data_IF_986508858778
#
_entry.id   IF_986508858778
#
_cell.length_a   1.000
_cell.length_b   1.000
_cell.length_c   1.000
_cell.angle_alpha   90.00
_cell.angle_beta   90.00
_cell.angle_gamma   90.00
#
_symmetry.space_group_name_H-M   'P 1'
#
loop_
_entity.id
_entity.type
_entity.pdbx_description
1 polymer ?
#
# COMPACT_ATOMS: atom_id res chain seq x y z
N UNK A 1 19.38 40.86 -68.17
CA UNK A 1 20.45 39.73 -68.92
C UNK A 1 19.70 38.86 -69.32
N UNK A 2 18.93 38.56 -70.43
CA UNK A 2 19.70 38.43 -71.49
C UNK A 2 19.55 36.75 -72.05
N UNK A 3 19.33 36.08 -72.63
CA UNK A 3 19.18 36.12 -73.96
C UNK A 3 18.28 35.21 -73.98
N UNK A 4 16.85 34.38 -74.65
CA UNK A 4 16.82 34.42 -76.34
C UNK A 4 17.49 33.85 -77.34
N UNK A 5 16.93 32.79 -77.78
CA UNK A 5 16.50 32.05 -79.36
C UNK A 5 15.84 30.90 -79.46
N UNK A 6 15.02 30.50 -79.74
CA UNK A 6 14.21 30.39 -80.73
C UNK A 6 15.42 29.94 -82.35
N UNK A 7 14.62 28.87 -82.82
CA UNK A 7 14.14 28.47 -84.60
C UNK A 7 13.87 26.91 -84.56
N UNK A 8 12.46 26.98 -85.10
CA UNK A 8 11.96 27.28 -86.57
C UNK A 8 12.50 26.08 -87.61
N UNK A 9 11.73 25.43 -88.39
CA UNK A 9 11.74 25.10 -89.58
C UNK A 9 11.22 23.46 -89.44
N UNK A 10 9.92 23.41 -90.55
CA UNK A 10 9.44 23.43 -92.03
C UNK A 10 9.87 22.04 -92.15
N UNK A 11 8.11 21.52 -91.98
CA UNK A 11 7.60 21.29 -93.11
C UNK A 11 7.47 20.40 -94.66
N UNK A 12 6.65 19.48 -94.46
CA UNK A 12 5.83 18.94 -96.32
C UNK A 12 6.28 17.68 -96.09
N UNK A 13 5.37 16.63 -96.77
CA UNK A 13 3.74 17.11 -97.02
C UNK A 13 2.80 15.79 -97.31
N UNK A 14 1.97 15.73 -97.32
CA UNK A 14 1.01 14.85 -99.01
C UNK A 14 0.51 13.95 -98.19
N UNK A 15 -0.99 13.33 -98.02
CA UNK A 15 -1.38 12.41 -98.12
C UNK A 15 -1.63 12.01 -99.82
N UNK A 16 -2.41 11.14 -99.95
CA UNK A 16 -3.58 10.41 -99.27
C UNK A 16 -3.72 8.62 -99.66
N UNK A 17 -4.37 8.04 -98.75
CA UNK A 17 -5.53 6.60 -99.46
C UNK A 17 -5.97 6.15 -98.29
N UNK A 18 -7.53 6.04 -98.36
CA UNK A 18 -8.50 5.22 -97.47
C UNK A 18 -8.60 3.99 -98.37
N UNK A 19 -9.53 3.20 -97.67
CA UNK A 19 -9.84 2.42 -96.58
C UNK A 19 -9.73 1.17 -96.38
N UNK A 20 -9.67 0.47 -95.21
CA UNK A 20 -10.83 -1.29 -95.11
C UNK A 20 -10.79 -1.01 -93.44
N UNK A 21 -11.99 -1.54 -93.70
CA UNK A 21 -12.87 -2.00 -92.68
C UNK A 21 -11.89 -2.90 -91.39
N UNK A 22 -12.14 -3.55 -90.67
CA UNK A 22 -11.64 -4.33 -89.45
C UNK A 22 -11.75 -4.11 -88.12
N UNK A 23 -13.07 -4.77 -87.63
CA UNK A 23 -13.13 -5.01 -86.49
C UNK A 23 -13.01 -4.33 -84.73
N UNK A 24 -14.12 -3.66 -84.68
CA UNK A 24 -14.51 -3.01 -82.94
C UNK A 24 -14.20 -4.98 -81.88
N UNK A 25 -12.90 -4.58 -81.81
CA UNK A 25 -12.19 -4.84 -80.73
C UNK A 25 -13.09 -4.65 -79.36
N UNK A 26 -13.75 -4.89 -78.89
CA UNK A 26 -14.07 -4.39 -77.74
C UNK A 26 -13.19 -4.44 -76.09
N UNK A 27 -12.95 -3.09 -75.86
CA UNK A 27 -12.06 -3.10 -75.30
C UNK A 27 -12.98 -3.43 -73.36
N UNK A 28 -12.93 -4.83 -73.26
CA UNK A 28 -13.03 -5.55 -71.84
C UNK A 28 -12.28 -4.52 -71.06
N UNK A 29 -13.23 -3.54 -70.25
CA UNK A 29 -12.60 -2.82 -68.90
C UNK A 29 -12.94 -4.05 -68.20
N UNK A 30 -11.63 -4.67 -67.79
CA UNK A 30 -11.21 -5.27 -66.50
C UNK A 30 -11.87 -4.58 -65.42
N UNK A 31 -12.74 -4.69 -65.00
CA UNK A 31 -13.09 -4.50 -63.43
C UNK A 31 -12.06 -5.14 -62.56
N UNK A 32 -11.26 -4.11 -62.09
CA UNK A 32 -10.46 -4.22 -60.82
C UNK A 32 -11.17 -4.58 -60.10
N UNK A 33 -12.00 -5.71 -59.27
CA UNK A 33 -12.36 -5.79 -58.14
C UNK A 33 -11.37 -6.12 -57.39
N UNK A 34 -10.98 -4.86 -56.43
CA UNK A 34 -10.09 -4.52 -55.09
C UNK A 34 -10.63 -6.06 -53.93
N UNK A 35 -9.70 -6.67 -53.96
CA UNK A 35 -9.73 -7.68 -52.88
C UNK A 35 -10.44 -7.63 -51.62
N UNK A 36 -11.30 -8.07 -51.51
CA UNK A 36 -12.43 -8.29 -50.19
C UNK A 36 -11.53 -7.99 -49.15
N UNK A 37 -10.52 -8.71 -48.77
CA UNK A 37 -9.75 -9.41 -47.91
C UNK A 37 -9.34 -7.70 -47.28
N UNK A 38 -9.01 -6.71 -48.20
CA UNK A 38 -8.51 -5.29 -47.87
C UNK A 38 -9.46 -4.52 -46.84
N UNK A 39 -10.77 -4.86 -46.99
CA UNK A 39 -11.36 -4.59 -46.34
C UNK A 39 -11.78 -5.05 -44.87
N UNK A 40 -11.99 -6.33 -45.15
CA UNK A 40 -12.20 -7.49 -43.51
C UNK A 40 -10.79 -7.08 -42.58
N UNK A 41 -9.69 -6.68 -43.36
CA UNK A 41 -8.63 -6.24 -42.54
C UNK A 41 -8.62 -5.24 -41.52
N UNK A 42 -9.41 -4.26 -42.25
CA UNK A 42 -9.34 -2.79 -42.40
C UNK A 42 -10.60 -2.58 -41.08
N UNK A 43 -11.67 -3.42 -41.27
CA UNK A 43 -12.57 -3.72 -39.70
C UNK A 43 -11.88 -4.60 -38.87
N UNK A 44 -11.72 -4.91 -38.73
CA UNK A 44 -10.85 -5.87 -37.83
C UNK A 44 -9.67 -4.90 -36.69
N UNK A 45 -8.94 -4.25 -37.59
CA UNK A 45 -8.14 -3.38 -37.05
C UNK A 45 -8.59 -1.62 -36.46
N UNK A 46 -9.97 -1.46 -37.21
CA UNK A 46 -10.59 -0.41 -36.39
C UNK A 46 -11.95 -1.27 -35.41
N UNK A 47 -11.86 -2.34 -35.14
CA UNK A 47 -12.51 -2.78 -34.11
C UNK A 47 -11.57 -2.42 -32.98
N UNK A 48 -10.19 -3.85 -33.22
CA UNK A 48 -9.20 -3.18 -32.17
C UNK A 48 -8.50 -1.72 -31.61
N UNK A 49 -8.44 -0.93 -32.19
CA UNK A 49 -8.43 0.25 -32.14
C UNK A 49 -9.72 0.70 -31.04
N UNK A 50 -10.56 0.47 -31.21
CA UNK A 50 -12.25 1.00 -30.69
C UNK A 50 -12.19 0.11 -29.04
N UNK A 51 -11.81 -1.10 -29.37
CA UNK A 51 -11.17 -2.37 -28.17
C UNK A 51 -10.61 -1.64 -27.31
N UNK A 52 -9.58 -1.11 -27.09
CA UNK A 52 -8.17 -0.93 -26.88
C UNK A 52 -8.62 0.34 -26.51
N UNK A 53 -9.36 1.38 -27.11
CA UNK A 53 -9.73 2.65 -26.52
C UNK A 53 -11.07 2.72 -25.49
N UNK A 54 -11.97 1.62 -25.65
CA UNK A 54 -13.04 1.27 -24.68
C UNK A 54 -12.00 0.80 -23.04
N UNK A 55 -11.32 -0.22 -23.12
CA UNK A 55 -10.22 -0.66 -22.30
C UNK A 55 -9.76 0.78 -21.17
N UNK A 56 -9.22 1.41 -22.36
CA UNK A 56 -7.92 2.19 -21.46
C UNK A 56 -9.05 3.67 -20.83
N UNK A 57 -10.26 3.80 -21.52
CA UNK A 57 -11.58 4.65 -21.19
C UNK A 57 -11.82 4.13 -19.74
N UNK A 58 -11.83 2.89 -19.45
CA UNK A 58 -12.52 1.99 -18.47
C UNK A 58 -11.31 1.98 -17.53
N UNK A 59 -10.10 1.93 -17.75
CA UNK A 59 -9.03 1.77 -17.09
C UNK A 59 -8.75 3.01 -16.20
N UNK A 60 -8.75 4.39 -17.07
CA UNK A 60 -8.71 5.52 -16.50
C UNK A 60 -10.09 5.86 -15.65
N UNK A 61 -11.28 5.62 -15.83
CA UNK A 61 -12.43 5.63 -15.13
C UNK A 61 -12.35 5.14 -14.06
N UNK A 62 -11.68 3.97 -14.15
CA UNK A 62 -11.36 2.92 -12.50
C UNK A 62 -10.45 3.69 -11.99
N UNK A 63 -9.13 4.13 -12.00
CA UNK A 63 -8.28 5.38 -11.63
C UNK A 63 -8.74 6.25 -10.58
N UNK A 64 -9.20 7.16 -11.43
CA UNK A 64 -10.11 8.61 -10.73
C UNK A 64 -11.08 7.97 -10.31
N UNK A 65 -11.99 7.16 -9.85
CA UNK A 65 -12.80 6.80 -8.66
C UNK A 65 -11.79 6.13 -7.68
N UNK A 66 -11.19 4.95 -7.87
CA UNK A 66 -9.97 4.89 -6.42
C UNK A 66 -9.15 5.67 -6.34
N UNK A 67 -8.56 6.57 -6.88
CA UNK A 67 -7.96 8.07 -6.68
C UNK A 67 -9.07 9.15 -5.77
N UNK A 68 -10.13 9.55 -6.03
CA UNK A 68 -11.06 10.07 -4.95
C UNK A 68 -11.26 9.04 -3.91
N UNK A 69 -11.13 7.97 -4.02
CA UNK A 69 -11.39 7.18 -1.79
C UNK A 69 -10.53 7.44 -1.20
N UNK A 70 -9.15 7.52 -1.69
CA UNK A 70 -7.89 8.13 -1.37
C UNK A 70 -7.49 8.76 -0.68
N UNK A 71 -8.41 9.98 -0.96
CA UNK A 71 -8.61 11.58 -0.57
C UNK A 71 -8.59 11.53 1.17
N UNK A 72 -9.66 10.64 1.53
CA UNK A 72 -10.24 10.54 2.83
C UNK A 72 -10.27 8.83 3.82
N UNK A 73 -9.59 8.32 2.88
CA UNK A 73 -9.03 7.00 3.21
C UNK A 73 -8.11 6.58 3.02
N UNK A 74 -7.42 5.87 4.02
CA UNK A 74 -5.85 5.11 3.96
C UNK A 74 -5.78 4.40 2.94
N UNK A 75 -4.69 4.06 2.32
CA UNK A 75 -3.73 3.52 0.97
C UNK A 75 -4.11 1.90 0.95
N UNK A 76 -4.24 1.32 0.38
CA UNK A 76 -4.21 -0.46 0.17
C UNK A 76 -3.07 -1.05 0.92
N UNK A 77 -3.65 -2.09 1.99
CA UNK A 77 -2.25 -2.76 3.09
C UNK A 77 -1.94 -1.82 4.24
N UNK A 78 -2.35 -0.60 4.47
CA UNK A 78 -1.62 0.38 5.21
C UNK A 78 -1.62 -0.48 6.63
N UNK A 79 -0.47 -0.08 7.67
CA UNK A 79 -1.15 -0.50 8.70
C UNK A 79 -0.71 0.85 9.86
N UNK A 80 -1.26 1.03 11.01
CA UNK A 80 -1.00 2.10 11.85
C UNK A 80 -1.13 1.37 12.84
N UNK A 81 -0.05 1.58 13.72
CA UNK A 81 0.71 0.89 14.95
C UNK A 81 0.02 -1.10 14.84
N UNK A 82 0.24 -1.37 14.05
CA UNK A 82 -0.27 -2.82 13.74
C UNK A 82 -1.50 -3.03 13.47
N UNK A 83 -2.49 -2.07 13.38
CA UNK A 83 -3.87 -2.10 13.30
C UNK A 83 -4.03 -1.57 11.46
N UNK A 84 -5.01 -2.95 11.14
CA UNK A 84 -5.00 -2.69 9.48
C UNK A 84 -6.12 -1.33 9.49
N UNK A 85 -5.17 -0.30 8.65
CA UNK A 85 -5.98 0.84 8.06
C UNK A 85 -6.62 0.82 6.88
N UNK A 86 -6.17 -0.09 5.91
CA UNK A 86 -6.26 -0.15 4.72
C UNK A 86 -7.91 -0.08 4.36
N UNK A 87 -7.89 1.09 2.98
CA UNK A 87 -9.54 1.49 2.65
C UNK A 87 -9.92 1.78 3.52
N UNK A 88 -9.75 2.82 5.09
CA UNK A 88 -10.34 2.81 5.83
C UNK A 88 -10.31 4.74 6.03
N UNK A 89 -11.14 5.35 6.85
CA UNK A 89 -11.04 6.26 7.16
C UNK A 89 -10.43 6.96 8.92
N UNK A 90 -10.19 8.22 8.58
CA UNK A 90 -9.60 8.41 10.09
C UNK A 90 -10.72 8.05 11.54
N UNK A 91 -12.04 8.14 11.24
CA UNK A 91 -12.59 7.71 11.91
C UNK A 91 -12.59 6.39 12.51
N UNK A 92 -12.92 5.69 11.48
CA UNK A 92 -12.62 4.26 11.73
C UNK A 92 -11.68 3.64 12.38
N UNK A 93 -10.31 4.55 11.85
CA UNK A 93 -9.17 3.85 12.53
C UNK A 93 -8.81 4.19 14.23
N UNK A 94 -9.49 5.20 14.64
CA UNK A 94 -10.15 6.01 15.75
C UNK A 94 -10.95 4.91 15.96
N UNK A 95 -12.19 4.61 15.64
CA UNK A 95 -12.82 3.66 16.41
C UNK A 95 -12.39 2.43 16.73
N UNK A 96 -11.10 1.40 15.87
CA UNK A 96 -10.94 0.69 15.69
C UNK A 96 -9.61 0.31 17.22
N UNK A 97 -8.93 1.38 16.94
CA UNK A 97 -7.98 1.65 18.63
C UNK A 97 -8.97 1.48 19.64
N UNK A 98 -9.55 2.44 19.88
CA UNK A 98 -10.78 2.52 21.25
C UNK A 98 -11.42 1.13 20.99
N UNK A 99 -11.60 0.59 20.40
CA UNK A 99 -12.23 -0.80 20.46
C UNK A 99 -11.12 -1.88 20.89
N UNK A 100 -9.71 -1.88 20.61
CA UNK A 100 -8.73 -2.84 20.77
C UNK A 100 -8.46 -2.24 22.27
N UNK A 101 -8.63 -1.44 22.94
CA UNK A 101 -8.17 -0.75 24.44
C UNK A 101 -9.19 -1.23 25.21
N UNK A 102 -10.34 -1.10 24.17
CA UNK A 102 -11.73 -1.89 25.54
C UNK A 102 -11.32 -3.01 26.37
N UNK A 103 -10.06 -4.22 25.67
CA UNK A 103 -10.12 -5.76 25.80
C UNK A 103 -8.58 -5.83 26.50
N UNK A 104 -7.76 -4.61 26.77
CA UNK A 104 -6.58 -4.60 26.68
C UNK A 104 -6.21 -4.97 28.14
N UNK A 105 -5.49 -5.81 28.60
CA UNK A 105 -4.71 -5.99 29.45
C UNK A 105 -2.93 -6.08 29.86
N UNK A 106 -2.57 -5.31 31.29
CA UNK A 106 -1.15 -5.58 31.70
C UNK A 106 -1.02 -6.75 32.20
N UNK A 107 -0.25 -7.60 32.04
CA UNK A 107 0.30 -8.77 33.11
C UNK A 107 2.16 -8.09 33.26
N UNK A 108 1.88 -8.10 34.37
CA UNK A 108 3.12 -7.93 35.31
C UNK A 108 3.15 -9.43 35.61
N UNK A 109 4.60 -9.83 35.68
CA UNK A 109 5.45 -11.09 36.14
C UNK A 109 6.72 -10.59 36.68
N UNK A 110 6.14 -11.59 38.15
CA UNK A 110 7.54 -11.26 39.36
C UNK A 110 8.26 -12.33 38.96
N UNK A 111 9.36 -12.20 39.90
CA UNK A 111 10.27 -13.93 40.22
C UNK A 111 9.65 -14.48 40.71
N UNK A 112 9.75 -15.72 40.13
CA UNK A 112 9.43 -17.18 41.23
C UNK A 112 8.02 -17.62 40.00
N UNK A 113 7.56 -17.39 39.11
CA UNK A 113 6.25 -17.19 38.23
C UNK A 113 5.17 -16.91 39.00
N UNK A 114 5.43 -15.66 40.05
CA UNK A 114 3.96 -15.32 40.31
C UNK A 114 3.47 -14.11 39.39
N UNK A 115 2.30 -13.91 39.10
CA UNK A 115 2.00 -12.51 37.79
C UNK A 115 0.49 -12.27 38.29
N UNK A 116 0.58 -11.01 38.05
CA UNK A 116 -0.98 -10.13 38.14
C UNK A 116 -1.44 -9.84 37.03
N UNK A 117 -2.31 -9.13 36.84
CA UNK A 117 -2.81 -8.56 35.74
C UNK A 117 -3.56 -7.52 36.13
N UNK A 118 -3.48 -5.93 35.25
CA UNK A 118 -4.42 -4.83 35.48
C UNK A 118 -4.93 -4.46 34.17
N UNK A 119 -6.42 -4.05 34.40
CA UNK A 119 -7.72 -3.89 33.29
C UNK A 119 -6.94 -2.08 33.21
N UNK A 120 -7.26 -2.46 32.07
CA UNK A 120 -7.88 -0.95 31.22
C UNK A 120 -8.35 0.29 32.48
N UNK A 121 -9.27 0.23 32.68
CA UNK A 121 -10.27 0.55 33.96
C UNK A 121 -9.28 1.26 34.77
N UNK A 122 -8.15 0.30 35.49
CA UNK A 122 -7.73 0.23 36.44
C UNK A 122 -6.24 1.57 36.65
N UNK A 123 -5.81 1.59 35.65
CA UNK A 123 -5.14 2.15 34.92
C UNK A 123 -5.55 3.74 34.01
N UNK A 124 -6.78 3.71 33.81
CA UNK A 124 -7.30 5.00 33.32
C UNK A 124 -6.46 5.16 31.51
N UNK A 125 -6.98 3.48 31.28
CA UNK A 125 -6.13 3.89 29.98
C UNK A 125 -7.06 4.08 28.59
N UNK A 126 -7.03 5.06 27.98
CA UNK A 126 -8.23 6.06 26.92
C UNK A 126 -6.92 5.91 25.59
N UNK A 127 -7.96 6.46 24.82
CA UNK A 127 -7.24 6.65 23.36
C UNK A 127 -7.14 9.00 23.70
N UNK A 128 -6.52 9.08 23.11
CA UNK A 128 -5.61 10.35 22.87
C UNK A 128 -5.23 10.79 21.51
N UNK A 129 -5.87 11.34 20.87
CA UNK A 129 -5.69 11.64 19.08
C UNK A 129 -5.10 12.97 19.40
N UNK A 130 -4.03 13.11 19.07
CA UNK A 130 -3.38 14.81 18.31
C UNK A 130 -3.62 15.20 17.23
N UNK A 131 -4.45 14.58 16.33
CA UNK A 131 -4.15 14.72 14.93
C UNK A 131 -2.97 14.14 14.26
N UNK A 132 -2.65 12.91 14.50
CA UNK A 132 -1.70 12.65 13.40
C UNK A 132 -1.77 11.83 12.65
N UNK A 133 -3.62 11.70 12.78
CA UNK A 133 -3.75 10.28 11.82
C UNK A 133 -4.08 11.22 10.50
N UNK A 134 -4.51 12.23 11.18
CA UNK A 134 -5.27 13.40 9.84
C UNK A 134 -4.16 13.57 9.12
N UNK A 135 -3.22 14.19 9.66
CA UNK A 135 -1.87 14.68 8.95
C UNK A 135 -1.35 13.60 8.37
N UNK A 136 -0.94 12.34 8.49
CA UNK A 136 -0.86 11.27 8.29
C UNK A 136 -1.57 10.84 6.52
N UNK A 137 -3.13 11.15 6.71
CA UNK A 137 -3.95 11.45 5.45
C UNK A 137 -3.86 12.34 4.70
N UNK A 138 -3.28 13.90 5.14
CA UNK A 138 -2.97 14.67 4.26
C UNK A 138 -1.54 14.48 3.46
N UNK A 139 -1.12 14.06 4.10
CA UNK A 139 0.58 13.80 3.38
C UNK A 139 0.67 12.74 2.43
N UNK A 140 -0.39 11.84 2.58
CA UNK A 140 -0.90 11.07 1.21
C UNK A 140 -1.59 11.32 -0.03
N UNK A 141 -0.54 11.10 -0.98
CA UNK A 141 -1.01 11.48 -2.60
C UNK A 141 -1.58 10.61 -2.89
N UNK A 142 -3.15 10.88 -3.94
CA UNK A 142 -4.15 9.47 -3.52
C UNK A 142 -4.15 9.40 -5.24
N UNK A 143 -3.18 9.66 -6.08
CA UNK A 143 -2.84 9.03 -6.75
C UNK A 143 -1.94 8.44 -7.00
N UNK A 144 -0.95 8.05 -5.96
CA UNK A 144 -0.02 6.72 -5.74
C UNK A 144 -0.57 5.23 -5.19
N UNK A 145 -1.84 5.40 -5.29
CA UNK A 145 -2.71 4.06 -4.62
C UNK A 145 -2.55 2.72 -4.93
N UNK A 146 -1.70 2.50 -6.55
CA UNK A 146 -1.53 1.67 -7.27
C UNK A 146 -0.26 0.70 -6.83
N UNK A 147 0.90 1.93 -6.32
CA UNK A 147 2.14 1.30 -5.52
C UNK A 147 1.91 0.16 -4.38
N UNK A 148 0.74 0.61 -3.37
CA UNK A 148 0.45 0.26 -2.29
C UNK A 148 -0.36 -1.34 -2.57
N UNK A 149 -0.72 -2.17 -3.52
CA UNK A 149 -1.29 -2.83 -4.11
C UNK A 149 -0.89 -4.54 -3.57
N UNK A 150 0.49 -4.29 -3.06
CA UNK A 150 1.06 -5.21 -2.90
C UNK A 150 1.35 -5.44 -1.58
N UNK A 151 2.05 -4.03 -1.03
CA UNK A 151 2.57 -3.59 0.20
C UNK A 151 2.19 -2.46 0.18
N UNK A 152 1.44 -2.08 1.52
CA UNK A 152 0.99 -0.99 2.04
C UNK A 152 2.07 -0.46 3.21
N UNK A 153 2.09 1.07 3.15
CA UNK A 153 2.80 1.84 4.12
C UNK A 153 2.62 0.95 5.78
N UNK A 154 3.58 1.10 6.52
CA UNK A 154 3.65 0.64 8.03
C UNK A 154 4.00 2.22 8.84
N UNK A 155 2.92 2.79 9.74
CA UNK A 155 2.99 3.77 10.33
C UNK A 155 3.06 3.45 11.76
N UNK A 156 3.76 4.05 12.99
CA UNK A 156 4.22 4.16 14.31
C UNK A 156 3.54 5.22 14.62
N UNK A 157 2.71 5.42 15.21
CA UNK A 157 2.58 6.96 16.02
C UNK A 157 2.24 6.27 17.77
N UNK A 158 3.07 7.37 18.39
CA UNK A 158 3.38 6.80 19.71
C UNK A 158 2.39 7.98 20.51
N UNK A 159 1.92 8.92 19.84
CA UNK A 159 0.52 9.37 21.18
C UNK A 159 -0.61 9.50 20.61
N UNK A 160 -1.22 8.19 20.52
CA UNK A 160 -2.79 7.34 20.64
C UNK A 160 -2.92 6.89 21.62
N UNK A 161 -2.66 6.80 22.59
CA UNK A 161 -2.85 5.95 23.83
C UNK A 161 -2.40 7.16 25.21
N UNK A 162 -3.24 7.04 25.99
CA UNK A 162 -2.62 7.85 27.54
C UNK A 162 -3.13 6.59 28.38
N UNK A 163 -2.57 6.50 30.00
CA UNK A 163 -2.53 6.38 31.37
C UNK A 163 -2.54 7.02 32.24
N UNK A 164 -2.92 6.74 33.06
CA UNK A 164 -2.34 7.32 34.45
C UNK A 164 -1.68 6.44 35.14
N UNK A 165 -0.16 7.58 34.96
CA UNK A 165 0.86 6.36 35.99
C UNK A 165 1.04 6.86 37.68
N UNK A 166 0.19 7.23 38.12
CA UNK A 166 0.07 6.65 39.43
C UNK A 166 -0.89 6.17 39.50
N UNK A 167 -2.60 5.81 39.07
CA UNK A 167 -2.87 4.58 39.22
C UNK A 167 -2.24 3.04 38.81
N UNK A 168 -1.50 3.61 37.89
CA UNK A 168 -0.77 1.89 37.43
C UNK A 168 0.16 1.87 37.97
N UNK A 169 1.27 2.73 39.12
CA UNK A 169 1.99 2.43 40.25
C UNK A 169 0.97 2.08 41.55
N UNK A 170 -0.05 2.56 42.10
CA UNK A 170 -0.84 1.42 42.99
C UNK A 170 -1.58 0.51 42.43
N UNK A 171 -2.13 0.62 40.98
CA UNK A 171 -2.40 -0.84 41.14
C UNK A 171 -1.19 -2.00 40.91
N UNK A 172 -0.27 -1.64 40.66
CA UNK A 172 1.17 -2.51 40.68
C UNK A 172 1.56 -2.99 42.38
N UNK A 173 1.54 -1.79 43.55
CA UNK A 173 1.19 -2.16 44.58
C UNK A 173 0.67 -2.86 45.12
N UNK A 174 -0.57 -3.07 44.47
CA UNK A 174 -1.64 -4.02 45.52
C UNK A 174 -1.33 -5.47 45.16
N UNK A 175 -0.22 -6.13 43.97
CA UNK A 175 -0.26 -6.96 43.95
C UNK A 175 0.72 -7.49 45.31
N UNK A 176 0.29 -9.03 45.60
CA UNK A 176 1.05 -9.40 47.18
C UNK A 176 2.35 -9.69 46.93
N UNK A 177 2.71 -9.79 45.65
CA UNK A 177 4.40 -10.27 45.39
C UNK A 177 4.65 -8.94 45.28
N UNK A 178 4.15 -7.70 45.82
CA UNK A 178 5.05 -6.68 45.78
C UNK A 178 4.83 -5.70 47.23
N UNK A 179 4.08 -6.60 48.04
CA UNK A 179 4.05 -6.77 49.56
C UNK A 179 5.18 -6.62 50.40
N UNK A 180 5.97 -6.03 51.23
CA UNK A 180 7.64 -5.48 51.83
C UNK A 180 7.62 -6.87 52.49
N UNK A 181 6.20 -7.11 53.00
CA UNK A 181 6.29 -8.22 54.39
C UNK A 181 6.68 -9.64 53.81
N UNK A 182 6.20 -9.50 52.49
CA UNK A 182 6.66 -11.62 51.31
C UNK A 182 7.52 -10.72 51.10
N UNK A 183 8.35 -10.27 50.52
CA UNK A 183 9.30 -9.80 50.16
C UNK A 183 10.84 -10.29 50.66
N UNK A 184 11.36 -11.36 49.98
CA UNK A 184 12.48 -11.79 50.92
C UNK A 184 13.76 -10.67 50.47
N UNK A 185 14.58 -10.10 51.52
CA UNK A 185 15.66 -9.82 51.54
C UNK A 185 16.74 -10.37 50.55
N UNK A 186 17.67 -9.94 49.97
CA UNK A 186 18.68 -10.35 49.56
C UNK A 186 20.01 -10.80 49.81
N UNK A 187 20.56 -11.32 50.25
CA UNK A 187 21.59 -11.57 50.94
C UNK A 187 22.69 -12.62 49.65
N UNK A 188 23.90 -11.54 50.22
CA UNK A 188 25.16 -12.05 49.68
C UNK A 188 25.29 -13.67 49.40
N UNK A 189 26.26 -14.39 48.77
CA UNK A 189 27.05 -15.53 49.50
C UNK A 189 27.79 -15.62 50.51
N UNK A 190 28.09 -16.14 51.07
CA UNK A 190 28.58 -16.43 52.19
C UNK A 190 29.67 -17.33 52.33
N UNK A 191 30.50 -17.20 53.18
CA UNK A 191 31.89 -18.43 53.86
C UNK A 191 30.79 -18.87 55.32
N UNK A 192 30.23 -20.57 55.11
CA UNK A 192 29.47 -20.78 56.19
C UNK A 192 30.32 -20.99 57.70
N UNK A 193 29.85 -21.14 58.67
CA UNK A 193 30.70 -21.28 60.17
C UNK A 193 31.63 -22.42 59.92
N UNK A 194 32.60 -22.84 60.46
CA UNK A 194 33.32 -23.84 60.53
C UNK A 194 32.40 -25.45 61.22
N UNK A 195 32.90 -26.02 60.13
CA UNK A 195 31.91 -27.13 60.71
C UNK A 195 33.12 -28.12 61.10
N UNK A 196 33.09 -28.56 62.68
CA UNK A 196 34.25 -29.53 62.90
C UNK A 196 33.82 -30.55 62.58
N UNK A 197 32.77 -31.56 62.25
CA UNK A 197 32.60 -32.33 61.84
C UNK A 197 32.88 -33.12 60.36
N UNK A 198 32.70 -32.27 59.51
CA UNK A 198 33.58 -32.34 58.03
C UNK A 198 34.91 -31.81 57.84
N UNK A 199 35.48 -30.92 59.26
CA UNK A 199 36.24 -30.07 59.22
C UNK A 199 37.00 -29.46 58.02
N UNK A 200 35.60 -28.40 57.85
CA UNK A 200 35.88 -27.86 56.39
C UNK A 200 34.66 -26.35 56.78
N UNK A 201 34.85 -25.64 55.36
CA UNK A 201 33.90 -24.50 55.26
C UNK A 201 33.21 -25.60 53.98
N UNK A 202 32.16 -24.33 54.42
CA UNK A 202 31.10 -24.66 52.70
C UNK A 202 30.38 -23.00 52.48
N UNK A 203 30.58 -23.00 51.34
CA UNK A 203 29.93 -22.01 50.03
C UNK A 203 28.10 -21.47 50.99
N UNK A 204 27.62 -20.89 51.19
CA UNK A 204 26.28 -20.30 51.31
C UNK A 204 25.87 -19.74 50.03
N UNK A 205 25.18 -20.08 49.44
CA UNK A 205 25.18 -19.50 48.35
C UNK A 205 24.04 -18.04 48.57
N UNK A 206 24.27 -17.28 47.58
CA UNK A 206 23.66 -15.78 47.51
C UNK A 206 22.01 -16.26 47.75
N UNK A 207 21.01 -15.33 48.45
CA UNK A 207 19.60 -15.56 48.23
C UNK A 207 19.49 -14.53 47.29
N UNK A 208 18.66 -14.48 46.56
CA UNK A 208 18.12 -13.46 45.54
C UNK A 208 16.52 -13.04 46.29
N UNK A 209 16.35 -11.85 46.24
CA UNK A 209 15.56 -10.49 46.97
C UNK A 209 14.13 -11.09 45.38
#
# INVERSE_FOLDING_TARGET
MEEKKEREGEAESLSPETPQTGRLRGRSRKRTDAPEGKKKAGRIALAAVIGTAVLAAAGAGYYFLETGKYKTAFFPNTTINGINASGKTVEEVKSLIEAGLSGYTLTVQARDGASGTIGTEEIGLHSEFDGSLEKLLEEQEPGQWIRYLKEGPAHEIRTMIAFDSEKLKEAVREFPFMDPDQMREPENARISEYDSGTRSYSVVPAVQG
#
